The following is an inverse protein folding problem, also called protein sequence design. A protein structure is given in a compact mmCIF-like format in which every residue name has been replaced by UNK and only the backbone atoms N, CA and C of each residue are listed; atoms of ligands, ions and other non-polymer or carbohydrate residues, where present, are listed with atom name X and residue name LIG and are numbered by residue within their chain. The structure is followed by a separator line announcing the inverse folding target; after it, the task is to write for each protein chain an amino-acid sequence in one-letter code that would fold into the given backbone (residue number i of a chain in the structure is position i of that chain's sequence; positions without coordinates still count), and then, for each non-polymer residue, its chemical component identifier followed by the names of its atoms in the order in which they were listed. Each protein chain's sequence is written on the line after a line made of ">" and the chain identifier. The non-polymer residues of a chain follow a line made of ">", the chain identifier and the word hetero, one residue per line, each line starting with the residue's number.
data_IF_885888011997
#
_entry.id   IF_885888011997
#
_cell.length_a   1.000
_cell.length_b   1.000
_cell.length_c   1.000
_cell.angle_alpha   90.00
_cell.angle_beta   90.00
_cell.angle_gamma   90.00
#
_symmetry.space_group_name_H-M   'P 1'
#
loop_
_entity.id
_entity.type
_entity.pdbx_description
1 polymer ?
#
# COMPACT_ATOMS: atom_id res chain seq x y z
N UNK A 1 1.77 5.06 -20.05
CA UNK A 1 1.60 5.29 -18.58
C UNK A 1 0.01 5.04 -18.26
N UNK A 2 -0.42 4.40 -17.45
CA UNK A 2 -1.82 4.06 -16.78
C UNK A 2 -1.93 4.35 -15.12
N UNK A 3 -3.11 5.47 -15.33
CA UNK A 3 -3.27 5.86 -14.22
C UNK A 3 -4.48 4.86 -13.44
N UNK A 4 -4.76 4.45 -12.62
CA UNK A 4 -5.90 3.80 -12.02
C UNK A 4 -6.70 4.63 -10.32
N UNK A 5 -7.57 4.92 -10.39
CA UNK A 5 -7.82 5.31 -9.47
C UNK A 5 -8.62 4.53 -8.33
N UNK A 6 -8.36 3.97 -7.30
CA UNK A 6 -9.07 3.14 -6.49
C UNK A 6 -9.74 2.14 -6.95
N UNK A 7 -8.65 1.39 -8.26
CA UNK A 7 -9.26 0.57 -9.32
C UNK A 7 -9.69 -1.02 -8.79
N UNK A 8 -9.76 -1.37 -7.59
CA UNK A 8 -10.74 -2.60 -6.63
C UNK A 8 -11.63 -2.30 -5.93
N UNK A 9 -11.65 -0.67 -5.67
CA UNK A 9 -13.17 -0.12 -4.34
C UNK A 9 -14.08 -1.08 -5.44
N UNK A 10 -14.98 -1.95 -4.30
CA UNK A 10 -16.30 -2.62 -4.55
C UNK A 10 -16.24 -3.94 -5.31
N UNK A 11 -15.18 -4.43 -5.52
CA UNK A 11 -14.87 -5.35 -6.23
C UNK A 11 -14.65 -6.88 -4.95
N UNK A 12 -15.51 -7.87 -5.35
CA UNK A 12 -14.90 -9.23 -4.37
C UNK A 12 -13.16 -9.57 -4.45
N UNK A 13 -13.03 -10.43 -3.63
CA UNK A 13 -12.02 -10.82 -3.76
C UNK A 13 -11.40 -11.81 -5.00
N UNK A 14 -12.05 -12.38 -5.80
CA UNK A 14 -11.74 -12.68 -6.61
C UNK A 14 -11.58 -12.35 -7.93
N UNK A 15 -12.61 -10.99 -7.99
CA UNK A 15 -12.22 -9.84 -8.60
C UNK A 15 -10.85 -8.86 -8.69
N UNK A 16 -10.50 -8.53 -7.40
CA UNK A 16 -9.66 -8.05 -7.13
C UNK A 16 -8.18 -8.99 -7.73
N UNK A 17 -8.39 -9.94 -7.03
CA UNK A 17 -7.01 -11.04 -7.49
C UNK A 17 -6.67 -11.31 -8.89
N UNK A 18 -7.83 -10.99 -10.07
CA UNK A 18 -7.65 -10.71 -11.43
C UNK A 18 -7.24 -9.63 -11.39
N UNK A 19 -7.66 -8.60 -11.15
CA UNK A 19 -7.09 -7.38 -11.95
C UNK A 19 -5.80 -7.48 -11.48
N UNK A 20 -5.57 -7.86 -10.12
CA UNK A 20 -4.23 -7.36 -9.79
C UNK A 20 -3.35 -8.11 -10.95
N UNK A 21 -3.79 -9.44 -10.77
CA UNK A 21 -3.19 -10.18 -12.10
C UNK A 21 -2.54 -9.25 -13.63
N UNK A 22 -3.91 -8.39 -13.82
CA UNK A 22 -3.77 -7.92 -15.43
C UNK A 22 -3.27 -6.91 -14.82
N UNK A 23 -2.88 -5.97 -13.73
CA UNK A 23 -2.32 -4.63 -13.58
C UNK A 23 -0.43 -5.14 -13.61
N UNK A 24 -0.16 -6.21 -12.71
CA UNK A 24 1.43 -6.83 -12.83
C UNK A 24 1.11 -7.51 -14.22
N UNK A 25 0.50 -7.77 -15.71
CA UNK A 25 0.95 -8.13 -16.86
C UNK A 25 1.20 -6.77 -17.38
N UNK A 26 0.53 -5.27 -17.10
CA UNK A 26 0.94 -4.11 -17.87
C UNK A 26 2.05 -4.00 -17.19
N UNK A 27 2.55 -4.49 -16.00
CA UNK A 27 3.62 -3.59 -15.66
C UNK A 27 4.43 -4.82 -16.45
N UNK A 28 4.73 -5.78 -16.20
CA UNK A 28 5.68 -6.42 -16.95
C UNK A 28 6.01 -6.10 -18.10
N UNK A 29 4.98 -5.56 -18.96
CA UNK A 29 5.07 -5.20 -20.52
C UNK A 29 6.01 -3.40 -20.86
N UNK A 30 6.45 -3.44 -19.44
CA UNK A 30 7.33 -2.03 -19.66
C UNK A 30 5.98 -0.63 -19.21
N UNK A 31 5.26 -0.95 -19.00
CA UNK A 31 4.33 0.20 -18.73
C UNK A 31 4.32 0.78 -17.75
N UNK A 32 4.51 1.76 -17.25
CA UNK A 32 4.79 2.37 -15.72
C UNK A 32 2.77 2.58 -15.33
N UNK A 33 2.56 2.33 -14.34
CA UNK A 33 1.46 1.98 -13.53
C UNK A 33 1.11 2.88 -12.35
N UNK A 34 0.64 4.30 -12.32
CA UNK A 34 0.11 4.70 -10.92
C UNK A 34 -1.12 4.59 -10.76
N UNK A 35 -1.09 4.01 -8.87
CA UNK A 35 -2.66 3.49 -8.64
C UNK A 35 -2.87 4.68 -7.01
N UNK A 36 -3.80 4.85 -7.09
CA UNK A 36 -4.09 5.13 -5.78
C UNK A 36 -5.18 4.56 -5.04
N UNK A 37 -4.96 4.19 -4.08
CA UNK A 37 -5.42 3.30 -3.04
C UNK A 37 -5.38 3.34 -1.64
N UNK A 38 -6.67 3.10 -0.78
CA UNK A 38 -6.63 2.71 0.97
C UNK A 38 -6.58 1.73 1.01
N UNK A 39 -6.28 0.67 0.47
CA UNK A 39 -6.46 -0.62 0.86
C UNK A 39 -4.70 -0.83 0.90
N UNK A 40 -3.73 -1.09 1.78
CA UNK A 40 -2.44 -0.45 2.00
C UNK A 40 -1.49 -2.52 1.68
N UNK A 41 -2.54 -3.59 1.88
CA UNK A 41 -2.27 -5.14 1.23
C UNK A 41 -2.30 -4.78 -0.28
N UNK A 42 -2.98 -3.69 -0.91
CA UNK A 42 -2.61 -3.79 -2.65
C UNK A 42 -1.55 -3.00 -2.82
N UNK A 43 -1.70 -1.77 -2.12
CA UNK A 43 -0.15 -1.35 -2.21
C UNK A 43 1.16 -2.28 -1.81
N UNK A 44 1.30 -3.11 -0.81
CA UNK A 44 2.22 -3.92 -1.24
C UNK A 44 2.21 -4.73 -1.56
N UNK A 45 1.84 -5.33 -2.17
CA UNK A 45 1.58 -6.39 -3.25
C UNK A 45 1.95 -5.98 -4.84
N UNK A 46 1.60 -4.61 -4.95
CA UNK A 46 1.71 -4.11 -6.55
C UNK A 46 2.67 -3.30 -6.46
N UNK A 47 2.68 -2.41 -5.56
CA UNK A 47 3.77 -1.41 -6.03
C UNK A 47 5.06 -1.57 -5.66
N UNK A 48 6.12 -0.63 -6.45
CA UNK A 48 7.65 -0.54 -6.51
C UNK A 48 7.32 0.57 -5.07
N UNK A 49 7.29 1.07 -5.71
CA UNK A 49 7.62 2.64 -4.71
C UNK A 49 5.68 2.93 -4.23
N UNK A 50 5.64 3.55 -2.83
CA UNK A 50 4.74 4.23 -2.37
C UNK A 50 4.92 5.51 -1.39
N UNK A 51 4.06 6.15 -1.97
CA UNK A 51 3.64 7.26 -1.21
C UNK A 51 2.74 7.56 -0.70
N UNK A 52 3.37 7.64 0.70
CA UNK A 52 1.89 7.79 1.90
C UNK A 52 1.58 9.52 1.86
N UNK A 53 0.19 9.91 1.70
CA UNK A 53 -0.53 11.10 1.75
C UNK A 53 -1.02 11.87 2.59
N UNK A 54 -0.97 12.63 3.77
CA UNK A 54 -1.96 13.01 4.87
C UNK A 54 -1.71 14.55 5.03
N UNK A 55 -3.28 15.05 4.98
CA UNK A 55 -3.30 16.57 4.70
C UNK A 55 -3.04 17.16 3.61
N UNK A 56 -2.59 16.78 2.30
CA UNK A 56 -2.32 17.28 1.30
C UNK A 56 -1.14 17.05 1.29
N UNK A 57 -0.10 16.66 1.80
CA UNK A 57 1.29 16.15 1.68
C UNK A 57 2.10 14.74 1.54
N UNK A 58 2.87 14.48 1.16
CA UNK A 58 3.73 13.06 0.85
C UNK A 58 4.58 13.55 2.49
N UNK A 59 4.07 12.20 2.98
CA UNK A 59 4.92 12.12 4.31
C UNK A 59 5.94 11.42 4.55
N UNK A 60 6.24 10.67 3.42
CA UNK A 60 6.48 9.26 3.24
C UNK A 60 6.82 8.80 1.78
N UNK A 61 7.59 8.42 0.79
CA UNK A 61 8.17 7.89 -0.45
C UNK A 61 8.87 6.97 -0.22
N UNK A 62 8.93 5.63 -0.36
CA UNK A 62 10.10 4.67 -0.54
C UNK A 62 9.20 3.23 -1.17
N UNK A 63 9.91 2.02 -1.45
CA UNK A 63 9.43 0.64 -1.31
C UNK A 63 8.90 0.46 -0.35
N UNK A 64 7.40 -0.40 -0.42
CA UNK A 64 7.00 -1.34 1.04
C UNK A 64 7.85 -1.43 1.60
N UNK A 65 8.42 -2.33 1.01
CA UNK A 65 9.43 -3.34 2.85
C UNK A 65 10.67 -2.42 3.52
N UNK A 66 10.83 -1.17 2.11
CA UNK A 66 11.84 -0.33 3.40
C UNK A 66 10.77 0.94 4.07
N UNK A 67 9.70 0.76 3.61
CA UNK A 67 9.02 1.58 4.88
C UNK A 67 8.74 0.57 5.79
N UNK A 68 8.42 -0.47 5.57
CA UNK A 68 8.29 -1.14 6.95
C UNK A 68 9.34 -1.64 7.85
N UNK A 69 10.34 -1.60 7.07
CA UNK A 69 11.83 -1.76 7.99
C UNK A 69 12.45 -0.41 8.45
N UNK A 70 11.87 0.68 8.01
CA UNK A 70 11.98 1.59 8.98
C UNK A 70 11.36 1.88 10.10
N UNK A 71 9.85 1.35 10.21
CA UNK A 71 8.94 1.00 11.26
C UNK A 71 9.63 0.26 12.22
N UNK A 72 9.97 -1.04 11.93
CA UNK A 72 10.80 -2.18 12.70
C UNK A 72 11.67 -1.79 13.37
N UNK A 73 12.51 -0.45 12.55
CA UNK A 73 14.02 0.31 13.59
C UNK A 73 13.60 0.99 14.18
N UNK A 74 12.40 1.65 14.91
CA UNK A 74 11.82 2.29 16.01
C UNK A 74 11.40 1.84 16.93
N UNK A 75 11.96 0.35 17.08
CA UNK A 75 11.30 -0.84 17.97
C UNK A 75 10.01 -1.03 18.08
N UNK A 76 9.12 -1.11 16.71
CA UNK A 76 7.61 -1.25 16.62
C UNK A 76 7.67 -2.77 16.78
N UNK A 77 6.88 -3.09 17.60
CA UNK A 77 5.80 -4.81 17.81
C UNK A 77 4.70 -4.79 17.46
N UNK A 78 4.21 -5.82 16.38
CA UNK A 78 2.86 -6.20 16.62
C UNK A 78 2.64 -7.06 17.96
N UNK A 79 1.23 -7.01 18.96
CA UNK A 79 0.76 -7.62 19.49
C UNK A 79 0.44 -8.78 18.96
N UNK A 80 1.10 -9.98 19.78
CA UNK A 80 0.48 -11.66 19.58
C UNK A 80 1.06 -12.39 18.75
N UNK A 81 0.10 -12.57 17.61
CA UNK A 81 0.27 -13.57 16.88
C UNK A 81 1.08 -13.22 15.38
N UNK A 82 1.06 -11.47 15.46
CA UNK A 82 1.51 -11.07 14.22
C UNK A 82 3.05 -10.57 14.75
N UNK A 83 4.02 -10.96 13.50
CA UNK A 83 5.35 -11.07 13.70
C UNK A 83 5.83 -10.05 12.91
N UNK A 84 5.13 -9.56 12.08
CA UNK A 84 5.69 -8.52 11.01
C UNK A 84 4.82 -7.41 10.93
N UNK A 85 5.27 -6.04 10.84
CA UNK A 85 4.56 -4.91 10.35
C UNK A 85 4.34 -4.59 8.84
N UNK A 86 3.43 -4.37 8.65
CA UNK A 86 2.99 -4.19 7.65
C UNK A 86 2.54 -2.76 7.13
N UNK A 87 2.44 -2.65 5.96
CA UNK A 87 2.38 -0.94 5.47
C UNK A 87 1.03 -0.21 5.97
N UNK A 88 -0.11 -1.18 6.40
CA UNK A 88 -1.10 -0.03 7.47
C UNK A 88 -0.77 0.03 8.37
N UNK A 89 0.34 -0.70 9.24
CA UNK A 89 1.31 -0.20 10.29
C UNK A 89 1.88 1.42 10.21
N UNK A 90 2.26 1.41 9.18
CA UNK A 90 3.05 2.55 8.46
C UNK A 90 2.43 3.65 9.06
N UNK A 91 1.44 3.24 7.87
CA UNK A 91 0.55 4.45 7.87
C UNK A 91 -0.22 5.02 9.41
N UNK A 92 -0.53 4.11 10.02
CA UNK A 92 -1.21 4.16 11.29
C UNK A 92 -0.38 5.14 12.25
N UNK A 93 1.16 4.60 12.29
CA UNK A 93 2.70 5.01 12.92
C UNK A 93 2.47 6.69 12.11
N UNK A 94 2.60 6.70 11.11
CA UNK A 94 2.92 8.27 10.53
C UNK A 94 2.06 9.36 10.79
N UNK A 95 0.56 8.81 10.22
CA UNK A 95 -0.52 10.01 10.41
C UNK A 95 -1.57 9.77 11.82
N UNK A 96 -1.58 8.96 12.58
CA UNK A 96 -2.24 8.68 13.40
C UNK A 96 -3.47 8.04 13.78
N UNK A 97 -3.58 8.08 12.54
CA UNK A 97 -5.22 7.58 12.31
C UNK A 97 -5.20 5.92 11.42
N UNK A 98 -6.34 5.28 11.38
CA UNK A 98 -6.71 4.52 10.99
C UNK A 98 -7.24 5.31 9.24
N UNK A 99 -7.07 4.23 8.87
CA UNK A 99 -7.96 4.07 7.29
C UNK A 99 -9.45 3.74 7.26
N UNK A 100 -10.13 3.49 8.56
CA UNK A 100 -11.26 3.09 8.34
C UNK A 100 -12.05 4.07 8.99
N UNK A 101 -11.19 4.93 9.38
CA UNK A 101 -11.93 6.89 9.86
C UNK A 101 -12.34 7.61 9.21
N UNK A 102 -13.29 7.25 8.23
CA UNK A 102 -13.43 7.93 7.12
C UNK A 102 -14.42 8.86 7.29
#
# INVERSE_FOLDING_TARGET
>A
IVFLDEPTTGLDPQARRNLWDLIREIRSQGTTVIITTHYMDEAEVLCDRVAIIDSGKIIALNSPDKLIDELVATGFERPKEVKQANLEDVFIQLTGHTLREA
#
